data_IF_294802819978
#
_entry.id   IF_294802819978
#
_cell.length_a   1.000
_cell.length_b   1.000
_cell.length_c   1.000
_cell.angle_alpha   90.00
_cell.angle_beta   90.00
_cell.angle_gamma   90.00
#
_symmetry.space_group_name_H-M   'P 1'
#
loop_
_entity.id
_entity.type
_entity.pdbx_description
1 polymer ?
#
# COMPACT_ATOMS: atom_id res chain seq x y z
N UNK A 1 -9.94 -5.85 -9.86
CA UNK A 1 -10.89 -4.99 -9.21
C UNK A 1 -12.15 -4.98 -9.63
N UNK A 2 -13.02 -5.35 -8.78
CA UNK A 2 -14.44 -4.64 -9.33
C UNK A 2 -14.59 -3.50 -9.65
N UNK A 3 -15.78 -3.21 -10.18
CA UNK A 3 -16.60 -2.05 -10.43
C UNK A 3 -18.12 -1.97 -9.95
N UNK A 4 -18.73 -0.83 -10.29
CA UNK A 4 -20.18 -0.49 -9.84
C UNK A 4 -20.88 -1.75 -10.60
N UNK A 5 -21.46 -2.83 -9.70
CA UNK A 5 -22.10 -4.13 -10.27
C UNK A 5 -23.43 -3.24 -10.83
N UNK A 6 -23.87 -2.73 -10.92
CA UNK A 6 -25.12 -2.04 -11.47
C UNK A 6 -24.90 -2.08 -13.27
N UNK A 7 -23.39 -1.50 -13.40
CA UNK A 7 -22.99 -0.76 -14.68
C UNK A 7 -22.53 -2.54 -15.59
N UNK A 8 -23.56 -2.87 -15.93
CA UNK A 8 -23.35 -4.41 -17.04
C UNK A 8 -22.62 -4.20 -18.25
N UNK A 9 -23.06 -3.45 -19.16
CA UNK A 9 -22.53 -3.10 -20.14
C UNK A 9 -21.57 -1.67 -20.20
N UNK A 10 -21.00 -1.38 -21.09
CA UNK A 10 -20.62 -0.09 -21.08
C UNK A 10 -20.77 1.17 -21.69
N UNK A 11 -22.15 0.68 -22.07
CA UNK A 11 -23.46 1.67 -22.46
C UNK A 11 -24.28 2.19 -21.13
N UNK A 12 -24.12 1.31 -20.12
CA UNK A 12 -25.12 1.69 -18.64
C UNK A 12 -24.42 2.94 -18.11
N UNK A 13 -25.22 3.59 -17.25
CA UNK A 13 -24.46 4.76 -16.70
C UNK A 13 -23.82 4.40 -15.63
N UNK A 14 -23.38 4.55 -14.38
CA UNK A 14 -22.69 3.70 -13.47
C UNK A 14 -22.78 5.13 -12.16
N UNK A 15 -22.68 4.64 -11.09
CA UNK A 15 -22.48 5.19 -9.94
C UNK A 15 -21.42 5.74 -9.02
N UNK A 16 -20.73 6.87 -8.91
CA UNK A 16 -19.16 6.61 -8.85
C UNK A 16 -19.07 5.97 -6.73
N UNK A 17 -20.11 6.66 -6.61
CA UNK A 17 -20.30 6.11 -4.94
C UNK A 17 -20.68 4.21 -4.69
N UNK A 18 -21.27 3.82 -5.90
CA UNK A 18 -21.26 2.39 -5.72
C UNK A 18 -19.92 1.97 -5.85
N UNK A 19 -19.09 2.27 -6.44
CA UNK A 19 -17.65 2.02 -7.46
C UNK A 19 -16.47 1.65 -6.63
N UNK A 20 -16.03 0.85 -6.24
CA UNK A 20 -15.01 0.66 -5.19
C UNK A 20 -13.76 1.57 -5.42
N UNK A 21 -13.39 2.15 -7.25
CA UNK A 21 -12.65 2.29 -7.82
C UNK A 21 -12.45 3.77 -7.47
N UNK A 22 -13.94 4.49 -7.28
CA UNK A 22 -14.16 5.61 -6.57
C UNK A 22 -12.92 6.43 -5.56
N UNK A 23 -13.11 5.46 -4.61
CA UNK A 23 -11.87 5.71 -3.28
C UNK A 23 -10.93 5.33 -3.77
N UNK A 24 -10.32 4.68 -4.90
CA UNK A 24 -8.85 5.13 -4.96
C UNK A 24 -8.50 6.63 -5.71
N UNK A 25 -9.22 7.15 -6.76
CA UNK A 25 -9.50 8.19 -7.14
C UNK A 25 -9.53 9.58 -6.16
N UNK A 26 -10.06 9.49 -4.93
CA UNK A 26 -10.15 10.07 -3.97
C UNK A 26 -8.69 10.15 -3.55
N UNK A 27 -7.66 9.19 -3.30
CA UNK A 27 -6.24 9.37 -2.71
C UNK A 27 -5.75 9.41 -3.94
N UNK A 28 -5.65 8.77 -5.04
CA UNK A 28 -4.72 8.96 -6.10
C UNK A 28 -4.39 10.00 -7.37
N UNK A 29 -5.72 10.85 -7.41
CA UNK A 29 -6.15 11.73 -8.70
C UNK A 29 -6.54 12.80 -7.98
N UNK A 30 -6.14 13.75 -9.46
CA UNK A 30 -6.40 15.30 -8.81
C UNK A 30 -7.90 15.70 -9.08
N UNK A 31 -7.73 16.80 -8.88
CA UNK A 31 -9.50 17.28 -9.02
C UNK A 31 -9.90 17.36 -10.34
N UNK A 32 -8.81 17.62 -11.55
CA UNK A 32 -9.46 17.80 -12.90
C UNK A 32 -10.37 15.91 -13.30
N UNK A 33 -9.48 15.27 -13.25
CA UNK A 33 -9.13 13.50 -13.19
C UNK A 33 -10.71 12.87 -12.64
N UNK A 34 -10.89 13.68 -11.16
CA UNK A 34 -12.30 13.21 -10.48
C UNK A 34 -13.16 13.35 -11.39
N UNK A 35 -13.46 14.76 -11.44
CA UNK A 35 -14.04 15.35 -12.11
C UNK A 35 -14.47 15.06 -13.78
N UNK A 36 -13.44 14.54 -14.33
CA UNK A 36 -13.55 13.65 -15.71
C UNK A 36 -14.58 12.39 -15.62
N UNK A 37 -13.26 11.21 -14.33
CA UNK A 37 -14.19 9.99 -14.12
C UNK A 37 -15.04 9.97 -13.62
N UNK A 38 -16.05 11.06 -12.96
CA UNK A 38 -17.30 11.49 -12.51
C UNK A 38 -18.10 11.79 -13.34
N UNK A 39 -18.23 12.75 -14.20
CA UNK A 39 -18.96 12.53 -15.50
C UNK A 39 -18.65 12.01 -16.30
N UNK A 40 -17.81 11.09 -16.60
CA UNK A 40 -17.51 10.36 -17.94
C UNK A 40 -18.57 8.67 -17.29
N UNK A 41 -18.01 8.60 -15.73
CA UNK A 41 -19.38 7.30 -15.09
C UNK A 41 -21.05 7.60 -15.69
N UNK A 42 -21.24 8.72 -15.01
CA UNK A 42 -22.76 8.88 -14.66
C UNK A 42 -23.29 8.52 -16.20
N UNK A 43 -22.85 9.50 -17.04
CA UNK A 43 -23.07 9.67 -18.54
C UNK A 43 -22.92 8.22 -19.34
N UNK A 44 -21.91 7.65 -18.70
CA UNK A 44 -21.59 5.97 -19.74
C UNK A 44 -20.56 6.62 -21.03
N UNK A 45 -19.88 8.12 -20.97
CA UNK A 45 -19.20 8.40 -21.71
C UNK A 45 -17.72 7.85 -21.49
N UNK A 46 -17.48 7.17 -20.54
CA UNK A 46 -15.83 6.59 -20.42
C UNK A 46 -16.48 5.03 -19.96
N UNK A 47 -15.32 4.00 -20.57
CA UNK A 47 -15.51 2.79 -19.68
C UNK A 47 -14.58 2.41 -18.49
N UNK A 48 -14.88 1.24 -17.63
CA UNK A 48 -14.36 0.92 -16.67
C UNK A 48 -12.86 1.25 -16.74
N UNK A 49 -12.10 0.14 -17.66
CA UNK A 49 -10.88 0.66 -18.07
C UNK A 49 -9.94 1.57 -18.34
N UNK A 50 -10.87 2.53 -19.29
CA UNK A 50 -10.56 3.79 -19.19
C UNK A 50 -10.07 4.50 -17.87
N UNK A 51 -11.10 4.24 -16.93
CA UNK A 51 -11.73 4.83 -15.85
C UNK A 51 -10.29 4.41 -14.63
N UNK A 52 -9.85 3.26 -14.95
CA UNK A 52 -9.25 2.76 -14.03
C UNK A 52 -7.88 3.34 -14.20
N UNK A 53 -7.17 3.42 -15.60
CA UNK A 53 -6.15 3.96 -16.01
C UNK A 53 -5.58 5.13 -15.27
N UNK A 54 -5.64 6.40 -15.07
CA UNK A 54 -4.92 7.15 -14.23
C UNK A 54 -4.52 6.91 -13.05
N UNK A 55 -5.40 5.89 -12.23
CA UNK A 55 -5.24 5.25 -11.06
C UNK A 55 -4.44 4.18 -10.88
N UNK A 56 -4.37 3.47 -11.99
CA UNK A 56 -2.89 2.41 -11.67
C UNK A 56 -1.35 3.33 -12.31
N UNK A 57 -1.90 4.37 -13.10
CA UNK A 57 -0.45 4.88 -13.44
C UNK A 57 -0.16 5.90 -12.55
N UNK A 58 -0.77 6.52 -11.62
CA UNK A 58 -0.27 7.18 -10.23
C UNK A 58 0.21 5.84 -9.07
N UNK A 59 -0.27 5.25 -9.30
CA UNK A 59 -0.03 3.67 -8.14
C UNK A 59 1.43 3.25 -8.53
N UNK A 60 1.68 2.96 -9.95
CA UNK A 60 3.27 2.70 -10.67
C UNK A 60 4.17 4.03 -10.14
N UNK A 61 3.39 4.99 -10.48
CA UNK A 61 4.35 6.16 -10.22
C UNK A 61 5.03 6.25 -8.64
N UNK A 62 4.39 5.71 -7.78
CA UNK A 62 4.21 6.07 -6.34
C UNK A 62 5.32 5.19 -5.73
N UNK A 63 4.93 3.65 -6.23
CA UNK A 63 5.60 2.17 -6.45
C UNK A 63 6.93 1.92 -6.67
N UNK A 64 7.11 2.70 -8.15
CA UNK A 64 8.41 2.51 -8.73
C UNK A 64 9.67 3.10 -8.03
N UNK A 65 9.72 3.78 -6.83
CA UNK A 65 10.95 3.75 -5.96
C UNK A 65 11.25 2.98 -5.00
N UNK A 66 9.96 2.54 -4.69
CA UNK A 66 10.09 1.44 -3.54
C UNK A 66 11.09 0.00 -4.47
N UNK A 67 10.26 -0.28 -5.48
CA UNK A 67 10.10 -1.33 -6.17
C UNK A 67 12.09 -1.17 -6.48
N UNK A 68 12.73 -0.18 -7.02
CA UNK A 68 14.04 -0.21 -7.27
C UNK A 68 15.03 -0.09 -5.90
N UNK A 69 14.80 0.16 -4.45
CA UNK A 69 15.42 0.13 -3.77
C UNK A 69 15.07 -1.21 -3.10
N UNK A 70 13.93 -2.18 -3.40
CA UNK A 70 14.16 -3.05 -3.02
C UNK A 70 14.88 -4.35 -3.59
N UNK A 71 14.62 -3.75 -4.82
CA UNK A 71 15.87 -4.83 -5.94
C UNK A 71 17.09 -5.50 -5.18
N UNK A 72 17.58 -4.90 -4.66
CA UNK A 72 19.39 -5.13 -3.99
C UNK A 72 18.59 -6.37 -2.91
N UNK A 73 17.68 -6.56 -2.21
CA UNK A 73 17.38 -6.97 -1.40
C UNK A 73 16.98 -8.22 -1.90
N UNK A 74 15.84 -8.49 -2.84
CA UNK A 74 15.21 -9.47 -3.66
C UNK A 74 16.41 -10.29 -4.45
N UNK A 75 17.44 -9.71 -5.11
CA UNK A 75 18.65 -9.97 -6.05
C UNK A 75 19.61 -11.01 -4.91
N UNK A 76 19.85 -10.23 -3.39
CA UNK A 76 20.64 -10.92 -2.58
C UNK A 76 20.44 -10.93 -1.47
N UNK A 77 19.46 -12.30 -1.21
CA UNK A 77 18.93 -12.52 -0.12
C UNK A 77 19.86 -13.16 1.18
N UNK A 78 21.37 -12.81 0.92
CA UNK A 78 22.05 -12.97 1.74
C UNK A 78 22.31 -12.01 2.74
N UNK A 79 22.39 -10.97 1.96
CA UNK A 79 22.48 -9.39 2.42
C UNK A 79 21.11 -8.70 3.67
N UNK A 80 20.18 -9.71 2.91
CA UNK A 80 19.02 -9.46 3.41
C UNK A 80 19.06 -10.17 5.40
N UNK A 81 19.27 -11.29 5.32
CA UNK A 81 20.26 -11.92 6.67
C UNK A 81 20.87 -11.71 7.60
N UNK A 82 22.13 -10.94 6.68
CA UNK A 82 23.05 -10.56 7.59
C UNK A 82 22.09 -8.68 8.32
N UNK A 83 21.28 -8.50 7.52
CA UNK A 83 20.68 -7.26 8.16
C UNK A 83 19.73 -7.32 9.13
N UNK A 84 18.98 -8.96 8.93
CA UNK A 84 18.13 -9.02 9.74
C UNK A 84 18.75 -9.69 11.37
N UNK A 85 20.03 -10.10 11.54
CA UNK A 85 20.53 -10.89 12.11
C UNK A 85 21.19 -9.82 12.95
N UNK A 86 22.19 -8.67 12.42
CA UNK A 86 22.48 -7.50 13.03
C UNK A 86 21.24 -7.05 13.62
N UNK A 87 20.12 -5.98 13.11
CA UNK A 87 19.03 -5.68 14.10
C UNK A 87 18.31 -6.59 14.88
N UNK A 88 18.33 -8.19 14.93
CA UNK A 88 18.20 -8.53 15.98
C UNK A 88 18.97 -9.03 17.04
N UNK A 89 20.28 -8.57 17.06
CA UNK A 89 21.31 -8.60 17.92
C UNK A 89 21.51 -7.65 18.57
N UNK A 90 21.47 -6.43 18.17
CA UNK A 90 21.37 -4.93 18.71
C UNK A 90 19.68 -4.95 19.13
N UNK A 91 18.74 -5.71 18.58
CA UNK A 91 17.45 -5.10 19.83
C UNK A 91 17.96 -6.35 20.89
N UNK A 92 18.66 -7.87 20.81
CA UNK A 92 18.53 -8.18 21.67
C UNK A 92 19.35 -7.73 22.96
N UNK A 93 20.58 -7.49 22.92
CA UNK A 93 21.49 -6.19 23.82
C UNK A 93 20.19 -5.38 24.18
N UNK A 94 19.64 -4.17 23.96
CA UNK A 94 18.85 -3.43 24.58
C UNK A 94 17.71 -3.93 25.13
N UNK A 95 17.17 -5.53 24.80
CA UNK A 95 16.20 -5.95 25.93
C UNK A 95 17.08 -7.12 27.09
N UNK A 96 17.82 -7.34 26.75
CA UNK A 96 18.62 -7.98 27.73
C UNK A 96 18.93 -6.59 29.08
N UNK A 97 19.54 -6.08 28.37
CA UNK A 97 19.48 -4.63 29.51
C UNK A 97 18.56 -4.38 30.30
N UNK A 98 17.46 -4.29 29.76
CA UNK A 98 15.85 -3.81 29.90
C UNK A 98 15.29 -5.13 31.26
N UNK A 99 15.79 -6.14 30.69
CA UNK A 99 15.10 -7.23 31.27
C UNK A 99 15.83 -8.12 32.56
N UNK A 100 17.29 -7.58 32.77
CA UNK A 100 17.60 -7.36 33.79
C UNK A 100 17.55 -6.18 35.13
N UNK A 101 17.18 -5.13 34.41
CA UNK A 101 16.79 -4.22 34.95
C UNK A 101 15.57 -4.43 35.82
N UNK A 102 14.91 -5.10 34.81
CA UNK A 102 13.28 -5.15 35.64
C UNK A 102 13.35 -6.48 36.66
N UNK A 103 14.80 -7.32 36.38
CA UNK A 103 14.52 -8.79 37.45
C UNK A 103 14.91 -8.50 38.71
N UNK A 104 16.33 -7.26 38.53
CA UNK A 104 17.12 -6.70 40.20
C UNK A 104 15.28 -6.45 40.49
N UNK A 105 14.84 -5.60 39.87
CA UNK A 105 13.48 -4.70 40.64
C UNK A 105 12.96 -5.74 41.41
N UNK A 106 12.11 -6.61 40.58
CA UNK A 106 11.72 -7.75 40.95
C UNK A 106 12.16 -9.07 42.15
N UNK A 107 13.30 -8.24 42.55
CA UNK A 107 14.05 -9.25 43.15
C UNK A 107 13.95 -10.79 42.63
N UNK A 108 14.06 -10.98 41.04
CA UNK A 108 14.17 -11.89 40.32
C UNK A 108 15.88 -12.16 39.99
N UNK A 109 16.87 -11.97 40.65
CA UNK A 109 18.18 -12.16 40.04
C UNK A 109 18.76 -13.31 41.08
N UNK A 110 18.66 -14.17 40.35
CA UNK A 110 19.05 -15.32 41.15
C UNK A 110 20.19 -15.96 39.81
N UNK A 111 21.78 -15.64 40.84
CA UNK A 111 22.66 -16.43 40.30
C UNK A 111 22.99 -17.91 40.37
#
# INVERSE_FOLDING_TARGET
MPTDPARVRRTDPGNPANCPLWQFHQVYSDQATKDWAEKGCKSAGIGCLDCKQPVIDAILREQQPMFERAQQYLDDPSLLRSIIADGSDKARKVAQETMRDVREAMGLDFD
#
